data_IF_403103878565
#
_entry.id   IF_403103878565
#
_cell.length_a   1.000
_cell.length_b   1.000
_cell.length_c   1.000
_cell.angle_alpha   90.00
_cell.angle_beta   90.00
_cell.angle_gamma   90.00
#
_symmetry.space_group_name_H-M   'P 1'
#
loop_
_entity.id
_entity.type
_entity.pdbx_description
1 polymer ?
2 non-polymer ?
3 non-polymer ?
4 water ?
#
# COMPACT_ATOMS: atom_id res chain seq x y z
N UNK A 9 7.29 3.47 -25.95
CA UNK A 9 7.87 4.19 -24.78
C UNK A 9 7.12 3.88 -23.49
N UNK A 10 7.87 3.75 -22.40
CA UNK A 10 7.34 3.17 -21.18
C UNK A 10 6.28 4.07 -20.52
N UNK A 11 5.22 3.47 -20.00
CA UNK A 11 4.26 4.22 -19.19
C UNK A 11 4.94 4.71 -17.92
N UNK A 12 4.31 5.71 -17.29
CA UNK A 12 4.84 6.29 -16.10
C UNK A 12 4.75 5.21 -15.03
N UNK A 13 5.86 4.96 -14.31
CA UNK A 13 5.86 3.86 -13.34
C UNK A 13 4.92 4.10 -12.16
N UNK A 14 4.15 3.07 -11.79
CA UNK A 14 3.33 3.20 -10.59
C UNK A 14 4.17 3.43 -9.33
N UNK A 15 3.58 4.10 -8.35
CA UNK A 15 4.16 4.29 -7.04
C UNK A 15 3.60 3.21 -6.12
N UNK A 16 4.49 2.45 -5.48
CA UNK A 16 4.08 1.36 -4.62
C UNK A 16 4.58 1.60 -3.19
N UNK A 17 3.64 1.68 -2.26
CA UNK A 17 3.98 1.97 -0.87
C UNK A 17 3.73 0.74 0.01
N UNK A 18 4.74 0.38 0.79
CA UNK A 18 4.72 -0.85 1.61
C UNK A 18 5.28 -0.52 2.98
N UNK A 19 4.81 -1.24 3.98
CA UNK A 19 5.38 -1.15 5.31
C UNK A 19 4.50 -1.85 6.30
N UNK A 20 5.02 -2.07 7.52
CA UNK A 20 4.25 -2.80 8.49
C UNK A 20 3.03 -2.04 8.96
N UNK A 21 2.05 -2.78 9.42
CA UNK A 21 0.87 -2.21 10.02
C UNK A 21 1.31 -1.37 11.22
N UNK A 22 0.74 -0.16 11.34
CA UNK A 22 1.02 0.73 12.46
C UNK A 22 2.12 1.74 12.14
N UNK A 23 2.65 1.70 10.92
CA UNK A 23 3.74 2.62 10.56
C UNK A 23 3.31 3.98 10.04
N UNK A 24 2.03 4.16 9.76
CA UNK A 24 1.48 5.42 9.27
C UNK A 24 1.56 5.63 7.76
N UNK A 25 1.70 4.57 6.99
CA UNK A 25 1.81 4.71 5.55
C UNK A 25 0.47 5.20 4.91
N UNK A 26 -0.65 4.85 5.50
CA UNK A 26 -1.95 5.32 5.02
C UNK A 26 -2.03 6.85 5.08
N UNK A 27 -1.62 7.41 6.20
CA UNK A 27 -1.63 8.87 6.34
C UNK A 27 -0.67 9.54 5.34
N UNK A 28 0.52 8.98 5.18
CA UNK A 28 1.46 9.52 4.19
C UNK A 28 0.82 9.49 2.80
N UNK A 29 0.19 8.38 2.44
CA UNK A 29 -0.49 8.29 1.15
C UNK A 29 -1.58 9.36 0.99
N UNK A 30 -2.37 9.58 2.04
CA UNK A 30 -3.40 10.64 2.02
C UNK A 30 -2.81 12.04 1.81
N UNK A 31 -1.62 12.27 2.36
CA UNK A 31 -0.91 13.51 2.13
C UNK A 31 -0.46 13.65 0.68
N UNK A 32 0.04 12.57 0.07
CA UNK A 32 0.43 12.60 -1.34
C UNK A 32 -0.77 12.93 -2.20
N UNK A 33 -1.89 12.30 -1.88
CA UNK A 33 -3.13 12.50 -2.66
C UNK A 33 -3.71 13.89 -2.44
N UNK A 34 -3.43 14.46 -1.28
CA UNK A 34 -3.83 15.81 -0.94
C UNK A 34 -3.06 16.85 -1.72
N UNK A 35 -1.75 16.66 -1.86
CA UNK A 35 -0.93 17.62 -2.60
C UNK A 35 -1.05 17.43 -4.11
N UNK A 36 -1.17 16.17 -4.54
CA UNK A 36 -1.15 15.81 -5.96
C UNK A 36 -2.41 15.06 -6.47
N UNK A 37 -3.61 15.60 -6.18
CA UNK A 37 -4.83 14.85 -6.42
C UNK A 37 -5.17 14.61 -7.88
N UNK A 38 -4.71 15.49 -8.77
CA UNK A 38 -4.90 15.31 -10.22
C UNK A 38 -3.81 14.45 -10.86
N UNK A 39 -2.82 14.02 -10.08
CA UNK A 39 -1.64 13.35 -10.65
C UNK A 39 -1.62 11.85 -10.38
N UNK A 40 -2.19 11.43 -9.25
CA UNK A 40 -2.21 10.01 -8.84
C UNK A 40 -3.63 9.51 -8.77
N UNK A 41 -3.84 8.22 -9.03
CA UNK A 41 -5.11 7.58 -8.73
C UNK A 41 -4.79 6.41 -7.81
N UNK A 42 -5.43 6.38 -6.64
CA UNK A 42 -5.24 5.32 -5.65
C UNK A 42 -5.94 4.05 -6.12
N UNK A 43 -5.21 2.94 -6.09
CA UNK A 43 -5.79 1.63 -6.40
C UNK A 43 -6.57 1.10 -5.20
N UNK A 44 -7.87 0.93 -5.40
CA UNK A 44 -8.76 0.44 -4.36
C UNK A 44 -8.72 -1.09 -4.39
N UNK A 45 -8.05 -1.67 -3.39
CA UNK A 45 -7.89 -3.10 -3.28
C UNK A 45 -9.19 -3.74 -2.83
N UNK A 46 -9.34 -5.02 -3.14
CA UNK A 46 -10.36 -5.83 -2.46
C UNK A 46 -9.77 -6.39 -1.20
N UNK A 47 -10.58 -6.46 -0.17
CA UNK A 47 -10.21 -7.18 1.04
C UNK A 47 -11.43 -7.87 1.65
N UNK A 48 -11.15 -8.97 2.33
CA UNK A 48 -12.16 -9.74 3.08
C UNK A 48 -12.22 -9.32 4.54
N UNK A 49 -11.32 -8.46 5.00
CA UNK A 49 -11.36 -8.06 6.41
C UNK A 49 -12.55 -7.16 6.65
N UNK A 50 -13.02 -7.09 7.90
CA UNK A 50 -14.15 -6.24 8.25
C UNK A 50 -13.77 -4.76 8.13
N UNK A 51 -14.69 -3.95 7.62
CA UNK A 51 -14.48 -2.52 7.47
C UNK A 51 -14.55 -1.89 8.84
N UNK A 52 -13.68 -0.92 9.09
CA UNK A 52 -13.71 -0.16 10.35
C UNK A 52 -14.72 0.98 10.19
N UNK A 53 -15.16 1.58 11.30
CA UNK A 53 -16.32 2.48 11.21
C UNK A 53 -16.12 3.71 10.33
N UNK A 54 -14.90 4.22 10.22
CA UNK A 54 -14.70 5.40 9.35
C UNK A 54 -13.99 5.10 8.04
N UNK A 55 -13.94 3.82 7.66
CA UNK A 55 -13.54 3.44 6.32
C UNK A 55 -14.76 3.42 5.44
N UNK A 56 -14.55 3.53 4.13
CA UNK A 56 -15.65 3.59 3.18
C UNK A 56 -15.45 2.59 2.05
N UNK A 57 -16.46 1.76 1.85
CA UNK A 57 -16.45 0.78 0.76
C UNK A 57 -16.39 1.53 -0.55
N UNK A 58 -15.44 1.20 -1.41
CA UNK A 58 -15.26 1.91 -2.67
C UNK A 58 -14.41 3.17 -2.60
N UNK A 59 -13.73 3.38 -1.47
CA UNK A 59 -12.78 4.47 -1.33
C UNK A 59 -11.48 3.93 -0.80
N UNK A 60 -11.54 3.31 0.37
CA UNK A 60 -10.38 2.70 1.02
C UNK A 60 -10.09 1.28 0.49
N UNK A 61 -11.17 0.49 0.41
CA UNK A 61 -11.15 -0.86 -0.14
C UNK A 61 -12.52 -1.12 -0.74
N UNK A 62 -12.61 -2.17 -1.54
CA UNK A 62 -13.87 -2.87 -1.80
C UNK A 62 -13.91 -4.00 -0.80
N UNK A 63 -14.80 -3.89 0.17
CA UNK A 63 -14.93 -4.93 1.19
C UNK A 63 -15.86 -6.02 0.69
N UNK A 64 -15.31 -7.22 0.51
CA UNK A 64 -16.08 -8.35 -0.06
C UNK A 64 -15.98 -9.53 0.90
N UNK A 65 -16.84 -10.53 0.74
CA UNK A 65 -16.69 -11.72 1.55
C UNK A 65 -15.72 -12.66 0.83
N UNK A 66 -15.24 -13.66 1.55
CA UNK A 66 -14.17 -14.53 1.05
C UNK A 66 -14.63 -15.32 -0.19
N UNK A 67 -15.92 -15.67 -0.23
CA UNK A 67 -16.52 -16.28 -1.41
C UNK A 67 -16.39 -15.40 -2.65
N UNK A 68 -16.66 -14.11 -2.50
CA UNK A 68 -16.60 -13.21 -3.64
C UNK A 68 -15.16 -12.90 -4.02
N UNK A 69 -14.27 -12.91 -3.03
CA UNK A 69 -12.85 -12.73 -3.30
C UNK A 69 -12.34 -13.89 -4.18
N UNK A 70 -12.69 -15.11 -3.79
CA UNK A 70 -12.30 -16.31 -4.54
C UNK A 70 -12.86 -16.31 -5.97
N UNK A 71 -14.11 -15.91 -6.12
CA UNK A 71 -14.73 -15.81 -7.43
C UNK A 71 -13.99 -14.82 -8.29
N UNK A 72 -13.69 -13.64 -7.74
CA UNK A 72 -12.93 -12.62 -8.46
C UNK A 72 -11.55 -13.13 -8.86
N UNK A 73 -10.88 -13.80 -7.95
CA UNK A 73 -9.58 -14.39 -8.25
C UNK A 73 -9.66 -15.38 -9.43
N UNK A 74 -10.61 -16.32 -9.36
CA UNK A 74 -10.70 -17.37 -10.36
C UNK A 74 -11.16 -16.84 -11.71
N UNK A 75 -11.94 -15.74 -11.69
CA UNK A 75 -12.35 -15.07 -12.93
C UNK A 75 -11.25 -14.17 -13.53
N UNK A 76 -10.11 -14.05 -12.84
CA UNK A 76 -8.95 -13.39 -13.41
C UNK A 76 -8.92 -11.88 -13.20
N UNK A 77 -9.63 -11.41 -12.18
CA UNK A 77 -9.68 -9.98 -11.86
C UNK A 77 -8.42 -9.40 -11.17
N UNK A 78 -7.57 -10.23 -10.57
CA UNK A 78 -6.43 -9.71 -9.77
C UNK A 78 -5.06 -9.76 -10.45
N UNK A 79 -4.28 -8.70 -10.25
CA UNK A 79 -2.87 -8.63 -10.65
C UNK A 79 -2.00 -9.36 -9.62
N UNK A 80 -2.42 -9.30 -8.37
CA UNK A 80 -1.73 -9.97 -7.28
C UNK A 80 -2.70 -10.11 -6.13
N UNK A 81 -2.40 -11.02 -5.22
CA UNK A 81 -3.17 -11.17 -4.02
C UNK A 81 -2.32 -11.82 -2.93
N UNK A 82 -2.78 -11.66 -1.70
CA UNK A 82 -2.10 -12.33 -0.60
C UNK A 82 -3.07 -12.51 0.54
N UNK A 83 -2.71 -13.42 1.45
CA UNK A 83 -3.36 -13.53 2.74
C UNK A 83 -2.47 -12.74 3.72
N UNK A 84 -3.09 -11.84 4.47
CA UNK A 84 -2.38 -11.07 5.50
C UNK A 84 -3.24 -11.12 6.75
N UNK A 85 -2.70 -11.60 7.86
CA UNK A 85 -3.46 -11.62 9.10
C UNK A 85 -4.85 -12.27 8.96
N UNK A 86 -4.91 -13.46 8.42
CA UNK A 86 -6.18 -14.21 8.27
C UNK A 86 -7.22 -13.64 7.30
N UNK A 87 -6.84 -12.64 6.49
CA UNK A 87 -7.74 -12.13 5.45
C UNK A 87 -7.00 -12.00 4.14
N UNK A 88 -7.78 -11.93 3.07
CA UNK A 88 -7.28 -11.83 1.71
C UNK A 88 -7.34 -10.38 1.22
N UNK A 89 -6.31 -10.01 0.49
CA UNK A 89 -6.20 -8.69 -0.10
C UNK A 89 -5.75 -8.86 -1.52
N UNK A 90 -6.23 -8.00 -2.41
CA UNK A 90 -5.91 -8.15 -3.83
C UNK A 90 -6.07 -6.88 -4.64
N UNK A 91 -5.17 -6.72 -5.63
CA UNK A 91 -5.13 -5.55 -6.50
C UNK A 91 -5.83 -5.90 -7.79
N UNK A 92 -6.82 -5.09 -8.13
CA UNK A 92 -7.63 -5.33 -9.30
C UNK A 92 -6.95 -4.78 -10.55
N UNK A 93 -6.91 -5.61 -11.60
CA UNK A 93 -6.49 -5.14 -12.90
C UNK A 93 -7.25 -3.89 -13.35
N UNK A 94 -8.57 -3.90 -13.17
CA UNK A 94 -9.43 -2.77 -13.53
C UNK A 94 -9.02 -1.45 -12.89
N UNK A 95 -8.48 -1.50 -11.68
CA UNK A 95 -8.09 -0.27 -10.98
C UNK A 95 -6.81 0.30 -11.58
N UNK A 96 -5.86 -0.56 -11.93
CA UNK A 96 -4.67 -0.10 -12.64
C UNK A 96 -5.08 0.46 -14.00
N UNK A 97 -5.99 -0.23 -14.69
CA UNK A 97 -6.47 0.22 -16.00
C UNK A 97 -7.14 1.60 -15.95
N UNK A 98 -7.90 1.86 -14.90
CA UNK A 98 -8.49 3.20 -14.70
C UNK A 98 -7.43 4.29 -14.56
N UNK A 99 -6.36 4.03 -13.81
CA UNK A 99 -5.28 4.99 -13.68
C UNK A 99 -4.69 5.26 -15.04
N UNK A 100 -4.39 4.18 -15.78
CA UNK A 100 -3.81 4.30 -17.13
C UNK A 100 -4.69 5.09 -18.10
N UNK A 101 -5.98 4.79 -18.13
CA UNK A 101 -6.93 5.52 -18.96
C UNK A 101 -7.02 6.99 -18.62
N UNK A 102 -6.81 7.33 -17.37
CA UNK A 102 -6.87 8.72 -16.91
C UNK A 102 -5.54 9.45 -17.11
N UNK A 103 -4.52 8.74 -17.57
CA UNK A 103 -3.19 9.29 -17.72
C UNK A 103 -2.51 9.58 -16.40
N UNK A 104 -2.95 8.94 -15.32
CA UNK A 104 -2.42 9.22 -13.99
C UNK A 104 -1.40 8.18 -13.52
N UNK A 105 -0.65 8.54 -12.49
CA UNK A 105 0.25 7.59 -11.84
C UNK A 105 -0.59 6.73 -10.91
N UNK A 106 -0.55 5.41 -11.07
CA UNK A 106 -1.30 4.54 -10.17
C UNK A 106 -0.55 4.49 -8.86
N UNK A 107 -1.26 4.65 -7.75
CA UNK A 107 -0.65 4.54 -6.42
C UNK A 107 -1.19 3.30 -5.72
N UNK A 108 -0.33 2.32 -5.50
CA UNK A 108 -0.73 1.09 -4.82
C UNK A 108 -0.21 1.11 -3.39
N UNK A 109 -0.99 0.55 -2.48
CA UNK A 109 -0.50 0.23 -1.15
C UNK A 109 -0.71 -1.27 -0.99
N UNK A 110 0.37 -1.99 -0.76
CA UNK A 110 0.31 -3.44 -0.60
C UNK A 110 1.44 -3.93 0.28
N UNK A 111 1.33 -5.17 0.74
CA UNK A 111 2.34 -5.78 1.59
C UNK A 111 3.49 -6.34 0.76
N UNK A 112 4.46 -6.88 1.46
CA UNK A 112 5.70 -7.25 0.84
C UNK A 112 5.52 -8.37 -0.19
N UNK A 113 4.60 -9.32 0.07
CA UNK A 113 4.33 -10.38 -0.90
C UNK A 113 3.67 -9.84 -2.19
N UNK A 114 2.81 -8.84 -2.03
CA UNK A 114 2.23 -8.14 -3.18
C UNK A 114 3.30 -7.44 -3.99
N UNK A 115 4.24 -6.79 -3.29
CA UNK A 115 5.40 -6.18 -3.98
C UNK A 115 6.18 -7.21 -4.79
N UNK A 116 6.49 -8.35 -4.18
CA UNK A 116 7.21 -9.40 -4.88
C UNK A 116 6.47 -9.83 -6.14
N UNK A 117 5.15 -9.93 -6.06
CA UNK A 117 4.34 -10.34 -7.20
C UNK A 117 4.30 -9.29 -8.30
N UNK A 118 4.15 -8.03 -7.92
CA UNK A 118 4.10 -6.95 -8.92
C UNK A 118 5.43 -6.87 -9.68
N UNK A 119 6.53 -7.05 -8.97
CA UNK A 119 7.84 -7.03 -9.60
C UNK A 119 8.04 -8.11 -10.64
N UNK A 120 7.32 -9.22 -10.51
CA UNK A 120 7.39 -10.32 -11.49
C UNK A 120 6.28 -10.28 -12.53
N UNK A 121 5.34 -9.34 -12.40
CA UNK A 121 4.20 -9.23 -13.30
C UNK A 121 4.61 -8.74 -14.68
N UNK A 122 3.95 -9.28 -15.70
CA UNK A 122 4.17 -8.85 -17.08
C UNK A 122 3.21 -7.72 -17.45
N UNK A 123 2.27 -7.40 -16.56
CA UNK A 123 1.33 -6.28 -16.76
C UNK A 123 1.90 -4.91 -16.43
N UNK A 124 2.99 -4.87 -15.65
CA UNK A 124 3.61 -3.60 -15.23
C UNK A 124 5.13 -3.68 -15.40
N UNK A 125 5.67 -2.79 -16.22
CA UNK A 125 7.08 -2.89 -16.63
C UNK A 125 8.08 -2.41 -15.59
N UNK A 126 7.68 -1.43 -14.79
CA UNK A 126 8.59 -0.83 -13.83
C UNK A 126 7.73 -0.26 -12.72
N UNK A 127 8.33 0.10 -11.60
CA UNK A 127 7.60 0.79 -10.53
C UNK A 127 8.57 1.46 -9.61
N UNK A 128 8.07 2.41 -8.83
CA UNK A 128 8.86 3.04 -7.77
C UNK A 128 8.33 2.52 -6.46
N UNK A 129 9.20 1.77 -5.76
CA UNK A 129 8.81 1.01 -4.59
C UNK A 129 9.43 1.63 -3.33
N UNK A 130 8.57 2.02 -2.40
CA UNK A 130 8.97 2.68 -1.15
C UNK A 130 8.56 1.85 0.06
N UNK A 131 9.51 1.57 0.95
CA UNK A 131 9.20 0.91 2.21
C UNK A 131 9.26 1.91 3.35
N UNK A 132 8.17 1.99 4.12
CA UNK A 132 8.02 2.90 5.26
C UNK A 132 8.34 2.14 6.53
N UNK A 133 9.37 2.60 7.24
CA UNK A 133 9.83 2.00 8.50
C UNK A 133 9.41 2.85 9.71
N UNK A 134 9.22 2.20 10.86
CA UNK A 134 8.93 2.98 12.07
C UNK A 134 10.23 3.53 12.67
N UNK A 135 10.16 4.55 13.53
CA UNK A 135 11.39 5.02 14.20
C UNK A 135 12.05 3.93 15.06
N UNK A 136 11.23 3.03 15.63
CA UNK A 136 11.71 1.85 16.33
C UNK A 136 10.57 0.83 16.35
N UNK A 137 10.90 -0.45 16.47
CA UNK A 137 9.90 -1.49 16.60
C UNK A 137 9.03 -1.25 17.84
N UNK A 138 9.67 -0.85 18.93
CA UNK A 138 8.99 -0.58 20.20
C UNK A 138 7.89 0.47 20.01
N UNK A 139 8.21 1.53 19.27
CA UNK A 139 7.21 2.58 19.00
C UNK A 139 6.06 2.02 18.18
N UNK A 140 6.37 1.23 17.16
CA UNK A 140 5.33 0.63 16.33
C UNK A 140 4.41 -0.31 17.14
N UNK A 141 4.99 -1.14 17.99
CA UNK A 141 4.19 -2.03 18.84
C UNK A 141 3.28 -1.23 19.74
N UNK A 142 3.79 -0.13 20.27
CA UNK A 142 2.98 0.81 21.05
C UNK A 142 1.84 1.43 20.28
N UNK A 143 2.10 1.81 19.04
CA UNK A 143 1.05 2.34 18.17
C UNK A 143 -0.03 1.30 17.91
N UNK A 144 0.35 0.06 17.62
CA UNK A 144 -0.63 -1.02 17.43
C UNK A 144 -1.47 -1.23 18.67
N UNK A 145 -0.83 -1.21 19.85
CA UNK A 145 -1.54 -1.33 21.12
C UNK A 145 -2.53 -0.21 21.38
N UNK A 146 -2.26 0.97 20.86
CA UNK A 146 -3.18 2.11 21.00
C UNK A 146 -4.45 1.99 20.17
N UNK A 147 -4.52 0.97 19.31
CA UNK A 147 -5.77 0.63 18.64
C UNK A 147 -6.67 -0.09 19.66
N UNK A 148 -7.49 0.69 20.35
CA UNK A 148 -8.28 0.20 21.50
C UNK A 148 -9.20 -0.96 21.17
N UNK A 149 -9.69 -0.98 19.93
CA UNK A 149 -10.82 -1.81 19.54
C UNK A 149 -10.43 -3.15 18.85
N UNK A 150 -9.21 -3.23 18.32
CA UNK A 150 -8.75 -4.45 17.63
C UNK A 150 -8.57 -5.59 18.65
N UNK A 151 -8.87 -6.82 18.27
CA UNK A 151 -8.75 -7.97 19.18
C UNK A 151 -7.29 -8.41 19.33
N UNK A 152 -6.92 -8.99 20.49
CA UNK A 152 -5.53 -9.44 20.65
C UNK A 152 -4.99 -10.35 19.53
N UNK A 153 -5.83 -11.24 19.01
CA UNK A 153 -5.39 -12.13 17.94
C UNK A 153 -5.04 -11.34 16.67
N UNK A 154 -5.83 -10.29 16.42
CA UNK A 154 -5.61 -9.43 15.23
C UNK A 154 -4.29 -8.71 15.37
N UNK A 155 -4.05 -8.15 16.55
CA UNK A 155 -2.79 -7.49 16.87
C UNK A 155 -1.64 -8.48 16.78
N UNK A 156 -1.85 -9.69 17.31
CA UNK A 156 -0.87 -10.75 17.25
C UNK A 156 -0.44 -11.03 15.82
N UNK A 157 -1.42 -11.22 14.94
CA UNK A 157 -1.10 -11.52 13.55
C UNK A 157 -0.35 -10.38 12.88
N UNK A 158 -0.77 -9.15 13.13
CA UNK A 158 -0.08 -7.99 12.58
C UNK A 158 1.38 -7.86 13.06
N UNK A 159 1.62 -8.22 14.31
CA UNK A 159 2.99 -8.26 14.85
C UNK A 159 3.80 -9.44 14.26
N UNK A 160 3.16 -10.57 13.98
CA UNK A 160 3.86 -11.67 13.30
C UNK A 160 4.24 -11.27 11.87
N UNK A 161 3.34 -10.59 11.17
CA UNK A 161 3.63 -10.10 9.82
C UNK A 161 4.78 -9.10 9.88
N UNK A 162 4.76 -8.21 10.86
CA UNK A 162 5.86 -7.27 11.11
C UNK A 162 7.21 -7.94 11.12
N UNK A 163 7.36 -9.04 11.86
CA UNK A 163 8.65 -9.73 11.96
C UNK A 163 9.16 -10.17 10.60
N UNK A 164 8.29 -10.81 9.83
CA UNK A 164 8.65 -11.22 8.47
C UNK A 164 9.01 -10.02 7.61
N UNK A 165 8.17 -8.99 7.67
CA UNK A 165 8.34 -7.81 6.82
C UNK A 165 9.67 -7.11 7.07
N UNK A 166 10.00 -6.92 8.34
CA UNK A 166 11.25 -6.25 8.72
C UNK A 166 12.47 -7.08 8.32
N UNK A 167 12.32 -8.40 8.37
CA UNK A 167 13.36 -9.34 7.99
C UNK A 167 13.63 -9.32 6.49
N UNK A 168 12.57 -9.21 5.69
CA UNK A 168 12.68 -9.41 4.23
C UNK A 168 12.81 -8.15 3.39
N UNK A 169 12.53 -6.98 3.98
CA UNK A 169 12.44 -5.74 3.21
C UNK A 169 13.75 -5.43 2.48
N UNK A 170 14.85 -5.75 3.14
CA UNK A 170 16.21 -5.56 2.60
C UNK A 170 16.49 -6.43 1.37
N UNK A 171 15.74 -7.51 1.21
CA UNK A 171 16.02 -8.47 0.16
C UNK A 171 15.12 -8.30 -1.07
N UNK A 172 14.13 -7.41 -0.98
CA UNK A 172 13.06 -7.34 -1.97
C UNK A 172 13.34 -6.41 -3.15
N UNK A 173 14.13 -5.36 -2.93
CA UNK A 173 14.47 -4.44 -4.01
C UNK A 173 13.73 -3.12 -3.99
N UNK A 174 13.54 -2.55 -2.81
CA UNK A 174 12.90 -1.24 -2.72
C UNK A 174 13.83 -0.16 -3.23
N UNK A 175 13.22 0.86 -3.82
CA UNK A 175 13.96 2.00 -4.33
C UNK A 175 14.31 2.97 -3.22
N UNK A 176 13.50 2.99 -2.17
CA UNK A 176 13.67 3.96 -1.11
C UNK A 176 13.09 3.45 0.21
N UNK A 177 13.83 3.71 1.27
CA UNK A 177 13.41 3.42 2.62
C UNK A 177 13.26 4.76 3.34
N UNK A 178 12.11 4.95 3.97
CA UNK A 178 11.82 6.19 4.68
C UNK A 178 11.35 5.85 6.08
N UNK A 179 11.77 6.65 7.06
CA UNK A 179 11.44 6.44 8.46
C UNK A 179 10.37 7.45 8.83
N UNK A 180 9.20 6.96 9.23
CA UNK A 180 8.08 7.83 9.59
C UNK A 180 8.09 8.15 11.07
N UNK A 181 8.96 9.08 11.47
CA UNK A 181 9.06 9.52 12.87
C UNK A 181 8.03 10.59 13.20
N UNK A 182 7.76 11.47 12.23
CA UNK A 182 6.87 12.62 12.43
C UNK A 182 6.28 12.88 11.07
N UNK A 183 4.96 12.99 10.96
CA UNK A 183 4.33 13.05 9.65
C UNK A 183 4.81 14.25 8.84
N UNK A 184 4.86 15.44 9.46
CA UNK A 184 5.31 16.64 8.68
C UNK A 184 6.72 16.49 8.14
N UNK A 185 7.66 16.07 8.98
CA UNK A 185 9.03 15.88 8.53
C UNK A 185 9.11 14.80 7.46
N UNK A 186 8.46 13.67 7.73
CA UNK A 186 8.54 12.54 6.82
C UNK A 186 7.92 12.85 5.47
N UNK A 187 6.78 13.55 5.48
CA UNK A 187 6.18 13.93 4.22
C UNK A 187 7.03 14.94 3.45
N UNK A 188 7.65 15.89 4.16
CA UNK A 188 8.58 16.81 3.48
C UNK A 188 9.69 16.03 2.77
N UNK A 189 10.21 14.98 3.39
CA UNK A 189 11.19 14.12 2.75
C UNK A 189 10.63 13.34 1.54
N UNK A 190 9.49 12.70 1.77
CA UNK A 190 8.82 11.89 0.77
C UNK A 190 8.49 12.71 -0.50
N UNK A 191 7.90 13.89 -0.34
CA UNK A 191 7.52 14.68 -1.52
C UNK A 191 8.73 15.06 -2.36
N UNK A 192 9.86 15.35 -1.71
CA UNK A 192 11.09 15.65 -2.45
C UNK A 192 11.63 14.43 -3.21
N UNK A 193 11.54 13.26 -2.59
CA UNK A 193 11.87 12.01 -3.29
C UNK A 193 10.98 11.80 -4.51
N UNK A 194 9.67 12.03 -4.34
CA UNK A 194 8.72 11.84 -5.43
C UNK A 194 8.95 12.85 -6.57
N UNK A 195 9.15 14.11 -6.23
CA UNK A 195 9.44 15.14 -7.22
C UNK A 195 10.73 14.84 -7.97
N UNK A 196 11.70 14.26 -7.29
CA UNK A 196 12.96 13.88 -7.92
C UNK A 196 12.79 12.65 -8.81
N UNK A 197 11.89 11.77 -8.43
CA UNK A 197 11.70 10.48 -9.11
C UNK A 197 10.76 10.61 -10.30
N UNK A 198 9.84 11.57 -10.21
CA UNK A 198 8.83 11.79 -11.23
C UNK A 198 9.01 13.20 -11.75
N UNK A 199 9.91 13.39 -12.71
CA UNK A 199 10.12 14.75 -13.23
C UNK A 199 8.85 15.36 -13.84
N UNK A 200 7.82 14.52 -14.05
CA UNK A 200 6.55 14.95 -14.63
C UNK A 200 5.63 15.59 -13.60
N UNK A 201 5.96 15.43 -12.32
CA UNK A 201 5.05 15.75 -11.21
C UNK A 201 5.11 17.19 -10.72
N UNK A 202 3.94 17.81 -10.56
CA UNK A 202 3.81 19.10 -9.86
C UNK A 202 2.50 19.10 -9.07
N UNK A 203 2.36 20.02 -8.12
CA UNK A 203 1.23 20.05 -7.23
C UNK A 203 -0.08 20.21 -7.96
N UNK A 204 -1.15 19.70 -7.34
CA UNK A 204 -2.52 20.03 -7.72
C UNK A 204 -3.26 18.90 -8.41
X LIG B 1 -4.94 -3.23 6.52
X LIG B 1 -4.10 -2.70 7.66
X LIG B 1 -5.83 -4.41 6.91
X LIG B 1 -5.66 -2.13 5.77
X LIG B 1 -3.86 -3.82 5.52
X LIG B 1 -3.01 -4.89 5.92
X LIG B 1 -1.88 -5.08 4.95
X LIG B 1 -2.38 -5.53 3.68
X LIG B 1 -1.08 -3.80 4.68
X LIG B 1 0.30 -4.12 4.56
X LIG B 1 -1.61 -3.34 3.35
X LIG B 1 -0.68 -2.50 2.65
X LIG B 1 -1.81 -4.71 2.67
X LIG B 1 -2.65 -4.59 1.47
X LIG B 1 -3.65 -3.71 1.26
X LIG B 1 -4.12 -3.91 0.02
X LIG B 1 -3.40 -4.91 -0.54
X LIG B 1 -3.41 -5.54 -1.78
X LIG B 1 -4.22 -5.23 -2.67
X LIG B 1 -2.55 -6.52 -2.00
X LIG B 1 -1.64 -6.90 -1.09
X LIG B 1 -0.77 -7.87 -1.36
X LIG B 1 -1.59 -6.30 0.11
X LIG B 1 -2.47 -5.31 0.38
X LIG C 1 -0.88 2.07 8.66
X LIG C 1 -1.62 2.81 7.59
X LIG C 1 -0.69 2.91 9.90
X LIG C 1 0.48 1.71 8.11
X LIG C 1 -1.70 0.72 9.03
X LIG C 1 -2.21 -0.28 8.44
X LIG C 1 -3.62 0.23 8.49
X LIG C 1 -1.80 -0.65 9.83
X LIG C 1 -2.03 -1.46 7.49
#
# INVERSE_FOLDING_TARGET
XAHHHHHHMARIPPLVVCGPSGVGKGTLIKKVLSEFPSRFRFSISCTTRNKREKETNGVDYYFVDKDDFERKLKEGQFLEFDKYANNFYGTLKSEYDLAVGEGKICLFEMNINGVKQLKESKHIQDGIYIFVKPPSIDILLGRLKNRNTEKPEEINKRMQELTREMDEADKVGFNYFIVNDDLARTYAELREYLLGSYPQLRGG
5GP P O1P O2P O3P O5' C5' C4' O4' C3' O3' C2' O2' C1' N9 C8 N7 C5 C6 O6 N1 C2 N2 N3 C4
POP P1 O1 O2 O3 O P2 O4 O5 O6
#
